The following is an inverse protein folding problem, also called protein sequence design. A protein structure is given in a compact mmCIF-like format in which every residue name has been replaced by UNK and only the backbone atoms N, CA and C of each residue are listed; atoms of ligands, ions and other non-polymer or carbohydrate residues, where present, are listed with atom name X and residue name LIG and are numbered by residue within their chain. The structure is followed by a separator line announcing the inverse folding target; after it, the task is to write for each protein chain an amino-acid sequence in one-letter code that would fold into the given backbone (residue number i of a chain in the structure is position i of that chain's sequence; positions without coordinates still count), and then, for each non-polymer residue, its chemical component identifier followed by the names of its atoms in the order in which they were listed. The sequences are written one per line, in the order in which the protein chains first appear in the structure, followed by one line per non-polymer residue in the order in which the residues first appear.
data_IF_037348190480
#
_entry.id   IF_037348190480
#
_cell.length_a   1.000
_cell.length_b   1.000
_cell.length_c   1.000
_cell.angle_alpha   90.00
_cell.angle_beta   90.00
_cell.angle_gamma   90.00
#
_symmetry.space_group_name_H-M   'P 1'
#
loop_
_entity.id
_entity.type
_entity.pdbx_description
1 polymer ?
#
# COMPACT_ATOMS: atom_id res chain seq x y z
N UNK A 1 -14.15 6.38 -3.00
CA UNK A 1 -12.80 6.46 -1.73
C UNK A 1 -12.97 8.62 -2.03
N UNK A 2 -11.95 8.79 -1.21
CA UNK A 2 -11.66 10.19 -1.27
C UNK A 2 -9.66 10.01 -1.11
N UNK A 3 -9.77 10.94 -2.02
CA UNK A 3 -7.84 11.16 -2.23
C UNK A 3 -7.36 12.04 -1.21
N UNK A 4 -6.53 12.04 -0.24
CA UNK A 4 -6.09 12.99 0.62
C UNK A 4 -4.48 13.48 -0.16
N UNK A 5 -4.07 14.37 -0.59
CA UNK A 5 -2.61 14.36 -1.00
C UNK A 5 -1.48 14.87 0.29
N UNK A 6 -1.88 14.51 1.16
CA UNK A 6 -0.84 14.41 2.69
C UNK A 6 -0.80 12.68 2.86
N UNK A 7 0.50 12.71 3.84
CA UNK A 7 0.49 11.31 3.79
C UNK A 7 0.10 11.16 6.01
N UNK A 8 -0.51 10.37 5.79
CA UNK A 8 -0.82 9.59 7.47
C UNK A 8 0.83 9.32 8.28
N UNK A 9 0.71 9.76 9.16
CA UNK A 9 2.01 9.52 10.33
C UNK A 9 1.52 8.51 11.34
N UNK A 10 2.14 6.96 10.95
CA UNK A 10 1.54 5.67 11.88
C UNK A 10 1.90 6.26 13.06
N UNK A 11 3.20 6.80 13.43
CA UNK A 11 3.35 6.94 15.22
C UNK A 11 2.28 7.94 15.59
N UNK A 12 2.41 9.16 14.98
CA UNK A 12 1.37 10.09 15.63
C UNK A 12 -0.22 9.98 15.37
N UNK A 13 -0.75 9.20 14.92
CA UNK A 13 -1.79 8.51 14.27
C UNK A 13 -2.58 10.12 13.93
N UNK A 14 -1.80 10.59 12.95
CA UNK A 14 -2.49 11.67 12.08
C UNK A 14 -1.97 11.94 10.74
N UNK A 15 -2.94 12.94 9.81
CA UNK A 15 -2.19 13.69 8.61
C UNK A 15 -0.93 14.48 8.85
N UNK A 16 -0.45 14.33 8.18
CA UNK A 16 0.78 15.91 8.55
C UNK A 16 0.39 17.08 7.90
N UNK A 17 -0.61 16.84 6.93
CA UNK A 17 -0.59 18.35 6.58
C UNK A 17 0.12 18.65 4.78
N UNK A 18 -0.47 19.24 4.32
CA UNK A 18 0.16 19.67 3.09
C UNK A 18 1.77 20.00 2.98
N UNK A 19 1.77 21.02 4.12
CA UNK A 19 3.20 21.77 3.94
C UNK A 19 4.79 20.42 4.33
N UNK A 20 3.97 19.35 5.17
CA UNK A 20 4.60 18.42 5.24
C UNK A 20 4.90 17.13 4.22
N UNK A 21 3.92 17.21 3.62
CA UNK A 21 3.67 16.43 2.54
C UNK A 21 4.60 16.70 1.19
N UNK A 22 4.39 18.17 0.93
CA UNK A 22 5.15 18.72 -0.44
C UNK A 22 7.09 19.02 0.25
N UNK A 23 6.91 19.18 1.65
CA UNK A 23 8.89 19.33 2.09
C UNK A 23 9.23 17.61 1.92
N UNK A 24 8.37 16.55 2.13
CA UNK A 24 8.91 15.40 1.99
C UNK A 24 9.09 14.78 0.30
N UNK A 25 8.34 15.53 -0.53
CA UNK A 25 8.49 15.26 -2.15
C UNK A 25 9.73 15.86 -2.45
N UNK A 26 10.07 17.51 -2.27
CA UNK A 26 10.98 17.85 -2.25
C UNK A 26 12.77 17.25 -2.13
N UNK A 27 12.24 16.45 -0.78
CA UNK A 27 13.44 15.61 -0.45
C UNK A 27 13.73 14.66 -1.05
N UNK A 28 12.61 14.20 -1.86
CA UNK A 28 12.53 13.01 -3.20
C UNK A 28 13.17 13.12 -4.12
N UNK A 29 12.36 14.36 -4.28
CA UNK A 29 12.56 14.82 -5.95
C UNK A 29 13.76 15.72 -6.50
N UNK A 30 14.52 15.91 -5.10
CA UNK A 30 15.73 17.20 -4.96
C UNK A 30 15.42 18.59 -5.20
N UNK A 31 14.24 19.28 -4.57
CA UNK A 31 13.76 20.22 -5.20
C UNK A 31 13.14 21.24 -4.36
N UNK A 32 12.77 22.27 -4.22
CA UNK A 32 12.08 23.30 -3.43
C UNK A 32 10.94 23.86 -3.61
N UNK A 33 9.90 23.30 -3.70
CA UNK A 33 8.62 23.70 -4.32
C UNK A 33 7.70 24.26 -3.09
N UNK A 34 8.34 23.98 -1.68
CA UNK A 34 7.41 24.36 -0.78
C UNK A 34 7.31 26.36 -0.60
N UNK A 35 8.51 26.33 -0.98
CA UNK A 35 8.58 28.07 -1.21
C UNK A 35 7.38 28.37 -2.17
N UNK A 36 7.27 27.87 -3.32
CA UNK A 36 6.54 27.91 -4.38
C UNK A 36 4.98 28.11 -3.80
N UNK A 37 5.16 26.82 -3.12
CA UNK A 37 3.48 26.60 -2.42
C UNK A 37 3.37 27.93 -1.08
N UNK A 38 4.17 27.96 -0.12
CA UNK A 38 4.33 29.20 0.10
C UNK A 38 3.89 30.82 -0.10
N UNK A 39 4.17 31.07 -1.44
CA UNK A 39 4.07 32.13 -2.20
C UNK A 39 2.92 31.67 -2.68
N UNK A 40 1.82 31.05 -3.26
CA UNK A 40 0.26 30.56 -3.55
C UNK A 40 0.98 30.26 -5.20
N UNK A 41 2.00 30.23 -5.13
CA UNK A 41 2.20 29.70 -7.35
C UNK A 41 1.44 28.65 -6.89
N UNK A 42 2.04 27.63 -6.08
CA UNK A 42 1.11 26.20 -5.76
C UNK A 42 -0.01 26.55 -5.01
N UNK A 43 -1.27 26.24 -5.26
CA UNK A 43 -2.68 26.21 -3.98
C UNK A 43 -2.36 25.26 -3.36
N UNK A 44 -2.14 24.10 -3.55
CA UNK A 44 -2.48 22.79 -2.96
C UNK A 44 -1.22 21.48 -3.63
N UNK A 45 -1.20 20.85 -2.42
CA UNK A 45 -0.65 19.48 -2.24
C UNK A 45 -1.00 18.90 -3.47
N UNK A 46 -2.34 19.06 -3.79
CA UNK A 46 -2.65 17.76 -5.40
C UNK A 46 -2.18 18.41 -6.54
N UNK A 47 -2.25 20.14 -6.60
CA UNK A 47 -1.90 20.76 -7.68
C UNK A 47 -0.11 20.08 -8.26
N UNK A 48 0.81 20.05 -6.59
CA UNK A 48 2.04 19.73 -7.21
C UNK A 48 2.25 18.04 -6.95
N UNK A 49 1.29 17.35 -6.71
CA UNK A 49 1.01 15.49 -6.68
C UNK A 49 0.86 15.22 -8.03
N UNK A 50 -0.20 16.20 -8.91
CA UNK A 50 0.12 16.19 -10.42
C UNK A 50 0.88 16.63 -11.47
N UNK A 51 1.04 17.68 -11.06
CA UNK A 51 2.68 18.28 -11.62
C UNK A 51 3.97 17.10 -11.70
N UNK A 52 4.38 16.29 -10.20
CA UNK A 52 4.78 15.11 -10.08
C UNK A 52 4.96 14.03 -10.58
N UNK A 53 3.02 14.11 -11.01
CA UNK A 53 2.78 12.83 -11.84
C UNK A 53 3.17 12.45 -13.07
N UNK A 54 2.85 14.13 -13.83
CA UNK A 54 3.15 14.21 -15.07
C UNK A 54 4.61 14.44 -15.77
N UNK A 55 5.53 14.75 -14.61
CA UNK A 55 6.56 14.87 -14.64
C UNK A 55 7.69 13.67 -14.55
N UNK A 56 6.92 12.50 -14.27
CA UNK A 56 7.23 11.18 -13.39
C UNK A 56 7.98 11.37 -12.23
N UNK A 57 7.68 12.28 -11.16
CA UNK A 57 8.90 12.49 -9.66
C UNK A 57 8.01 11.78 -8.94
N UNK A 58 8.15 11.71 -7.95
CA UNK A 58 7.48 11.14 -6.68
C UNK A 58 6.93 11.93 -5.35
N UNK A 59 5.77 11.02 -5.14
CA UNK A 59 4.72 11.67 -4.67
C UNK A 59 4.12 10.12 -3.74
N UNK A 60 3.29 10.98 -2.88
CA UNK A 60 2.40 10.06 -2.07
C UNK A 60 0.62 10.64 -1.44
N UNK A 61 0.35 9.96 -1.52
CA UNK A 61 -1.25 10.26 -0.98
C UNK A 61 -2.06 9.12 0.07
N UNK A 62 -2.21 9.64 0.88
CA UNK A 62 -3.60 8.68 1.86
C UNK A 62 -5.01 8.64 0.94
N UNK A 63 -5.76 7.49 1.25
CA UNK A 63 -6.99 7.28 0.70
C UNK A 63 -8.15 6.92 1.99
N UNK A 64 -9.27 8.05 2.10
CA UNK A 64 -10.19 7.79 2.83
C UNK A 64 -11.14 7.09 2.59
N UNK A 65 -11.70 5.76 3.27
CA UNK A 65 -12.97 5.82 3.19
C UNK A 65 -14.29 6.94 3.22
N UNK A 66 -15.83 6.36 2.54
CA UNK A 66 -16.93 7.61 2.88
C UNK A 66 -16.82 8.14 4.69
N UNK A 67 -16.55 7.34 5.27
CA UNK A 67 -16.68 7.96 7.20
C UNK A 67 -15.37 8.92 7.26
N UNK A 68 -14.49 9.26 6.44
CA UNK A 68 -13.14 9.46 6.92
C UNK A 68 -12.14 8.77 7.22
N UNK A 69 -12.52 7.65 7.19
CA UNK A 69 -11.16 6.50 7.84
C UNK A 69 -10.42 6.17 6.69
N UNK A 70 -8.90 5.79 7.50
CA UNK A 70 -8.05 5.95 6.84
C UNK A 70 -8.13 4.27 6.11
N UNK A 71 -7.98 4.09 4.84
CA UNK A 71 -7.98 3.31 3.67
C UNK A 71 -7.05 2.75 3.80
N UNK A 72 -6.20 3.18 3.21
CA UNK A 72 -4.55 2.77 2.28
C UNK A 72 -3.94 4.36 2.38
N UNK A 73 -2.59 4.30 1.79
CA UNK A 73 -1.35 5.41 1.28
C UNK A 73 -0.88 4.61 0.43
N UNK A 74 -0.77 5.57 -0.63
CA UNK A 74 0.10 5.15 -2.02
C UNK A 74 1.46 5.56 -2.03
N UNK A 75 2.17 5.39 -2.56
CA UNK A 75 3.18 5.99 -2.83
C UNK A 75 4.10 5.67 -4.24
N UNK A 76 4.37 6.74 -4.90
CA UNK A 76 4.98 6.38 -6.29
C UNK A 76 6.47 7.15 -5.78
N UNK A 77 7.30 6.59 -6.80
CA UNK A 77 9.05 7.14 -6.91
C UNK A 77 9.46 6.32 -7.79
N UNK A 78 9.20 7.21 -9.13
CA UNK A 78 10.02 6.33 -10.13
C UNK A 78 11.27 6.49 -10.74
N UNK A 79 12.01 7.56 -9.85
CA UNK A 79 13.45 7.32 -9.40
C UNK A 79 14.26 5.96 -9.17
N UNK A 80 13.53 5.12 -8.15
CA UNK A 80 13.87 3.60 -7.89
C UNK A 80 12.66 3.31 -8.52
N UNK A 81 11.91 3.67 -9.75
CA UNK A 81 10.95 2.23 -9.89
C UNK A 81 9.84 1.72 -9.07
N UNK A 82 9.32 2.25 -7.99
CA UNK A 82 9.00 1.60 -6.75
C UNK A 82 7.21 2.18 -6.95
N UNK A 83 6.53 1.89 -6.96
CA UNK A 83 5.04 1.70 -6.10
C UNK A 83 4.93 0.87 -5.40
N UNK A 84 3.95 1.65 -4.07
CA UNK A 84 3.53 0.44 -2.69
C UNK A 84 2.18 1.01 -2.17
N UNK A 85 1.36 0.37 -2.34
CA UNK A 85 0.10 0.71 -1.46
C UNK A 85 0.46 -0.39 0.14
N UNK A 86 -0.06 1.10 0.72
CA UNK A 86 0.07 0.46 2.38
C UNK A 86 -1.46 0.43 2.85
N UNK A 87 -2.44 -0.64 3.06
CA UNK A 87 -3.57 -1.12 3.37
C UNK A 87 -3.26 -0.97 5.42
N UNK A 88 -4.25 0.42 5.84
CA UNK A 88 -4.02 0.08 7.27
C UNK A 88 -5.51 -0.55 7.20
N UNK A 89 -5.40 -1.52 8.79
CA UNK A 89 -6.60 -1.91 9.64
C UNK A 89 -6.84 -1.13 10.27
N UNK A 90 -8.09 -0.86 10.90
CA UNK A 90 -9.09 0.44 11.69
C UNK A 90 -8.41 0.54 12.45
N UNK A 91 -7.18 -0.39 13.18
CA UNK A 91 -6.28 0.58 14.51
C UNK A 91 -5.44 1.18 14.20
N UNK A 92 -5.65 1.66 12.72
CA UNK A 92 -4.39 2.68 11.76
C UNK A 92 -2.92 1.87 11.76
N UNK A 93 -3.12 0.67 11.72
CA UNK A 93 -1.76 -0.23 11.76
C UNK A 93 -1.78 -0.75 10.28
N UNK A 94 -0.53 -0.63 9.59
CA UNK A 94 -0.47 -1.24 8.36
C UNK A 94 -0.19 -2.48 8.44
N UNK A 95 -1.19 -3.65 7.91
CA UNK A 95 -1.43 -4.92 7.90
C UNK A 95 -1.26 -5.48 6.73
N UNK A 96 -1.49 -4.62 5.55
CA UNK A 96 -0.81 -5.36 4.04
C UNK A 96 0.05 -4.28 3.50
N UNK A 97 0.95 -4.67 2.62
CA UNK A 97 1.92 -3.70 1.53
C UNK A 97 1.62 -4.89 0.27
N UNK A 98 1.59 -3.99 -0.76
CA UNK A 98 1.94 -4.27 -1.84
C UNK A 98 2.65 -3.78 -2.66
N UNK A 99 3.65 -4.33 -3.35
CA UNK A 99 5.31 -3.35 -3.53
C UNK A 99 4.99 -3.75 -5.06
N UNK A 100 5.00 -2.57 -5.84
CA UNK A 100 5.55 -3.17 -7.42
C UNK A 100 6.58 -1.89 -7.77
N UNK A 101 7.18 -2.70 -8.95
CA UNK A 101 8.31 -2.26 -9.38
C UNK A 101 7.65 -2.07 -10.77
N UNK A 102 8.14 -0.53 -11.01
CA UNK A 102 7.62 -0.23 -12.95
C UNK A 102 9.07 -1.28 -14.05
N UNK A 103 8.61 -1.75 -14.76
CA UNK A 103 8.97 -2.60 -15.76
C UNK A 103 8.93 -2.25 -17.06
N UNK A 104 7.86 -1.40 -17.23
CA UNK A 104 8.07 -0.10 -18.36
C UNK A 104 7.78 1.38 -17.65
N UNK A 105 8.77 2.28 -17.72
CA UNK A 105 8.67 3.64 -17.80
C UNK A 105 6.96 4.39 -17.96
N UNK A 106 5.91 4.55 -17.17
CA UNK A 106 4.95 5.63 -17.87
C UNK A 106 3.81 4.73 -18.21
N UNK A 107 4.18 3.53 -18.10
CA UNK A 107 3.61 2.26 -18.85
C UNK A 107 3.14 1.11 -18.13
N UNK A 108 3.65 0.12 -17.39
CA UNK A 108 3.74 -1.10 -16.72
C UNK A 108 4.06 -1.08 -15.27
N UNK A 109 3.64 -1.52 -14.71
CA UNK A 109 3.73 -2.43 -12.68
C UNK A 109 3.56 -3.42 -12.94
N UNK A 110 4.79 -4.09 -12.07
CA UNK A 110 4.85 -5.17 -11.92
C UNK A 110 4.47 -5.64 -9.98
N UNK A 111 3.68 -6.58 -9.85
CA UNK A 111 3.28 -6.65 -8.41
C UNK A 111 4.83 -7.86 -8.44
N UNK A 112 5.81 -7.33 -7.38
CA UNK A 112 7.00 -8.31 -6.57
C UNK A 112 7.01 -8.17 -5.64
N UNK A 113 6.44 -7.60 -4.48
CA UNK A 113 6.40 -7.97 -3.21
C UNK A 113 4.96 -7.85 -2.56
N UNK A 114 4.22 -9.17 -1.39
CA UNK A 114 3.69 -8.91 -0.84
C UNK A 114 3.85 -9.16 0.76
N UNK A 115 3.68 -7.81 1.67
CA UNK A 115 4.00 -8.07 2.74
C UNK A 115 2.51 -8.17 3.54
N UNK A 116 2.16 -8.89 4.49
CA UNK A 116 1.15 -9.24 5.09
C UNK A 116 1.13 -9.86 6.91
N UNK A 117 0.79 -8.77 7.56
CA UNK A 117 0.69 -8.67 9.30
C UNK A 117 -0.65 -9.13 9.51
N UNK A 118 -0.24 -10.37 10.37
CA UNK A 118 -1.43 -10.69 11.43
C UNK A 118 -1.22 -10.10 12.95
N UNK A 119 -1.77 -9.74 13.37
CA UNK A 119 -1.77 -8.96 14.83
C UNK A 119 -2.50 -9.70 15.64
N UNK A 120 -2.50 -10.04 17.15
CA UNK A 120 -2.77 -10.61 17.98
C UNK A 120 -4.74 -10.49 18.55
N UNK A 121 -4.50 -9.28 18.33
CA UNK A 121 -5.75 -8.21 19.11
C UNK A 121 -5.37 -6.71 18.32
N UNK A 122 -6.90 -5.95 18.36
CA UNK A 122 -6.61 -5.09 18.25
C UNK A 122 -6.52 -3.85 18.62
N UNK A 123 -5.70 -3.82 19.65
CA UNK A 123 -5.60 -3.47 20.39
C UNK A 123 -4.04 -2.90 20.93
N UNK A 124 -3.34 -3.81 20.92
CA UNK A 124 -1.93 -4.25 20.47
C UNK A 124 -1.39 -4.32 19.17
N UNK A 125 0.20 -3.78 19.66
CA UNK A 125 0.83 -3.92 17.91
C UNK A 125 1.80 -5.32 18.12
N UNK A 126 1.59 -5.89 18.98
CA UNK A 126 1.95 -7.56 18.89
C UNK A 126 1.47 -8.22 17.58
N UNK A 127 2.08 -8.44 16.58
CA UNK A 127 2.74 -9.32 15.54
C UNK A 127 2.00 -10.94 15.94
N UNK A 128 1.45 -11.41 15.98
CA UNK A 128 1.01 -13.15 15.92
C UNK A 128 2.46 -14.23 14.60
N UNK A 129 2.10 -13.33 13.26
CA UNK A 129 3.13 -13.86 12.47
C UNK A 129 3.03 -13.05 11.13
N UNK A 130 4.33 -12.86 10.64
CA UNK A 130 3.79 -12.17 9.33
C UNK A 130 4.18 -12.83 7.86
N UNK A 131 3.78 -12.32 6.91
CA UNK A 131 4.14 -13.19 5.94
C UNK A 131 4.69 -12.32 4.43
N UNK A 132 6.09 -12.81 3.86
CA UNK A 132 5.91 -11.96 2.76
C UNK A 132 6.34 -13.00 1.45
N UNK A 133 5.77 -12.53 0.76
CA UNK A 133 5.99 -13.31 -0.87
C UNK A 133 6.56 -12.19 -1.72
N UNK A 134 7.16 -12.81 -2.60
CA UNK A 134 8.18 -12.28 -3.59
C UNK A 134 8.02 -13.09 -4.63
N UNK A 135 7.76 -12.21 -5.84
CA UNK A 135 7.48 -12.84 -7.04
C UNK A 135 8.73 -12.19 -8.21
N UNK A 136 9.18 -12.52 -9.54
CA UNK A 136 9.52 -12.38 -10.55
C UNK A 136 8.90 -13.11 -11.34
N UNK A 137 9.03 -12.10 -13.28
CA UNK A 137 8.56 -11.56 -13.96
C UNK A 137 8.23 -13.11 -14.44
N UNK A 138 8.79 -14.29 -14.40
CA UNK A 138 9.40 -15.53 -15.08
C UNK A 138 7.89 -16.27 -14.35
N UNK A 139 7.68 -15.65 -13.44
CA UNK A 139 6.33 -16.64 -12.40
C UNK A 139 7.01 -17.44 -11.13
N UNK A 140 8.31 -17.52 -11.07
CA UNK A 140 8.95 -18.15 -9.47
C UNK A 140 8.16 -17.86 -8.27
N UNK A 141 7.83 -18.11 -7.46
CA UNK A 141 7.33 -17.78 -6.08
C UNK A 141 8.02 -17.97 -5.01
N UNK A 142 8.60 -17.48 -4.16
CA UNK A 142 9.01 -17.87 -2.74
C UNK A 142 8.10 -16.57 -1.87
N UNK A 143 8.19 -17.53 -0.81
CA UNK A 143 7.34 -16.71 0.21
C UNK A 143 8.02 -17.23 1.75
N UNK A 144 7.84 -16.49 2.46
CA UNK A 144 8.35 -16.50 4.26
C UNK A 144 7.47 -16.34 5.17
N UNK A 145 7.43 -16.90 5.88
CA UNK A 145 6.30 -16.97 7.13
C UNK A 145 7.36 -16.46 7.76
N UNK A 146 7.09 -15.78 9.24
CA UNK A 146 8.12 -15.58 9.91
C UNK A 146 6.56 -15.81 11.42
N UNK A 147 6.80 -16.74 11.92
CA UNK A 147 5.76 -16.88 13.23
C UNK A 147 6.58 -16.67 14.52
N UNK A 148 5.94 -15.17 14.81
CA UNK A 148 6.85 -14.50 15.95
C UNK A 148 6.15 -15.17 17.08
N UNK A 149 4.90 -15.68 17.27
CA UNK A 149 4.63 -16.10 18.34
C UNK A 149 4.96 -16.97 19.00
N UNK A 150 5.47 -18.44 17.70
CA UNK A 150 6.23 -19.31 17.92
C UNK A 150 8.02 -18.90 17.85
N UNK A 151 8.60 -18.15 17.83
CA UNK A 151 9.92 -17.78 17.17
C UNK A 151 10.55 -18.75 16.23
N UNK A 152 9.59 -18.67 14.69
CA UNK A 152 9.95 -19.66 13.53
C UNK A 152 9.65 -18.82 12.31
N UNK A 153 11.00 -19.35 11.49
CA UNK A 153 10.24 -18.99 9.74
C UNK A 153 10.62 -20.39 9.24
N UNK A 154 9.85 -20.11 8.59
CA UNK A 154 9.21 -21.42 7.13
C UNK A 154 9.55 -20.62 5.59
N UNK A 155 10.46 -21.00 5.24
CA UNK A 155 10.45 -20.68 3.89
C UNK A 155 9.35 -21.80 2.76
N UNK A 156 9.43 -21.29 1.97
CA UNK A 156 8.10 -21.68 0.74
C UNK A 156 8.63 -21.81 -0.37
N UNK A 157 8.53 -22.04 -1.53
CA UNK A 157 8.95 -22.20 -2.88
C UNK A 157 8.14 -22.80 -3.95
N UNK A 158 7.38 -21.48 -4.58
CA UNK A 158 6.40 -22.46 -6.18
C UNK A 158 7.80 -23.69 -6.72
N UNK A 159 6.57 -24.79 -6.93
CA UNK A 159 7.09 -26.10 -7.58
C UNK A 159 7.62 -26.01 -8.95
N UNK A 160 6.37 -25.06 -9.53
CA UNK A 160 6.26 -24.72 -10.85
C UNK A 160 6.26 -23.22 -10.87
N UNK A 161 6.28 -22.40 -12.36
CA UNK A 161 5.96 -20.99 -12.61
C UNK A 161 4.34 -20.53 -12.82
N UNK A 162 3.62 -19.49 -11.87
CA UNK A 162 2.58 -19.42 -11.72
C UNK A 162 2.63 -18.38 -13.41
N UNK A 163 1.24 -18.10 -13.15
CA UNK A 163 0.64 -17.28 -14.31
C UNK A 163 1.10 -15.95 -13.86
N UNK A 164 1.72 -14.62 -14.81
CA UNK A 164 2.30 -13.54 -13.72
C UNK A 164 1.38 -12.08 -14.32
N UNK A 165 0.42 -12.34 -14.98
CA UNK A 165 -0.53 -11.94 -16.02
C UNK A 165 -1.38 -10.91 -14.95
N UNK A 166 -1.16 -11.78 -13.39
CA UNK A 166 -2.69 -11.18 -12.62
C UNK A 166 -1.63 -10.25 -11.91
N UNK A 167 0.07 -10.27 -12.01
CA UNK A 167 0.77 -9.10 -11.40
C UNK A 167 0.95 -7.93 -11.76
N UNK A 168 0.57 -8.14 -13.07
CA UNK A 168 0.62 -6.48 -13.68
C UNK A 168 -0.03 -5.54 -13.70
N UNK A 169 0.14 -4.30 -13.52
CA UNK A 169 -1.62 -3.47 -13.59
C UNK A 169 -0.15 -2.34 -14.41
N UNK A 170 -1.00 -1.66 -15.43
CA UNK A 170 -0.99 -0.25 -16.13
C UNK A 170 -0.48 0.69 -14.96
N UNK A 171 0.72 1.61 -15.25
CA UNK A 171 1.09 3.24 -14.96
C UNK A 171 -0.16 3.49 -14.83
N UNK A 172 -0.63 4.33 -13.32
CA UNK A 172 -1.93 4.70 -13.49
C UNK A 172 -2.02 6.07 -14.36
N UNK A 173 -3.31 6.46 -14.30
CA UNK A 173 -3.43 7.93 -14.55
C UNK A 173 -3.56 8.95 -13.32
N UNK A 174 -3.07 10.04 -12.99
CA UNK A 174 -3.25 11.03 -12.24
C UNK A 174 -4.91 10.73 -11.80
N UNK A 175 -5.28 10.77 -10.57
CA UNK A 175 -6.51 10.25 -9.85
C UNK A 175 -7.10 9.15 -10.10
N UNK A 176 -6.52 8.16 -11.25
CA UNK A 176 -7.68 6.45 -11.53
C UNK A 176 -6.44 5.42 -10.84
N UNK A 177 -7.04 5.68 -9.32
CA UNK A 177 -5.74 5.03 -8.63
C UNK A 177 -6.26 3.19 -8.59
N UNK A 178 -7.60 3.26 -8.38
CA UNK A 178 -8.35 2.11 -8.28
C UNK A 178 -7.43 0.79 -8.65
N UNK A 179 -7.35 0.48 -10.20
CA UNK A 179 -7.06 -0.64 -10.29
C UNK A 179 -5.23 -1.18 -9.33
N UNK A 180 -4.98 0.17 -8.86
CA UNK A 180 -3.58 -0.39 -7.97
C UNK A 180 -4.10 -0.60 -6.71
N UNK A 181 -4.73 0.05 -6.49
CA UNK A 181 -5.48 0.38 -4.83
C UNK A 181 -6.66 -1.10 -4.83
N UNK A 182 -6.00 -2.22 -5.06
CA UNK A 182 -7.22 -3.59 -4.80
C UNK A 182 -6.23 -4.48 -3.70
N UNK A 183 -7.38 -4.54 -2.61
CA UNK A 183 -7.60 -5.20 -2.08
C UNK A 183 -8.07 -6.83 -2.04
N UNK A 184 -8.88 -6.83 -2.95
CA UNK A 184 -9.63 -8.51 -3.78
C UNK A 184 -8.36 -8.58 -4.65
N UNK A 185 -6.64 -8.69 -5.09
CA UNK A 185 -6.25 -9.55 -5.58
C UNK A 185 -6.33 -11.19 -5.47
N UNK A 186 -6.73 -11.69 -6.99
CA UNK A 186 -6.67 -13.48 -7.21
C UNK A 186 -5.15 -13.54 -7.48
N UNK A 187 -4.53 -13.95 -6.37
CA UNK A 187 -3.27 -13.92 -6.83
C UNK A 187 -3.31 -15.51 -6.48
N UNK A 188 -2.87 -16.23 -7.30
CA UNK A 188 -2.59 -18.10 -6.92
C UNK A 188 -1.59 -17.86 -5.66
N UNK A 189 -1.84 -19.23 -4.75
CA UNK A 189 -0.83 -19.23 -3.52
C UNK A 189 -1.31 -18.11 -2.53
N UNK A 190 -2.02 -17.43 -2.75
CA UNK A 190 -2.15 -16.24 -1.64
C UNK A 190 -3.68 -16.06 -0.89
N UNK A 191 -4.80 -16.68 -1.71
CA UNK A 191 -6.19 -16.06 -1.34
C UNK A 191 -6.45 -16.47 -0.19
N UNK A 192 -6.28 -17.93 0.28
CA UNK A 192 -6.52 -18.59 1.88
C UNK A 192 -5.23 -17.82 2.93
N UNK A 193 -4.21 -17.11 2.82
CA UNK A 193 -3.39 -16.48 3.32
C UNK A 193 -4.19 -15.60 4.13
N UNK A 194 -4.33 -14.36 3.85
CA UNK A 194 -4.82 -13.22 3.75
C UNK A 194 -5.72 -12.84 4.33
N UNK A 195 -5.85 -12.75 6.04
CA UNK A 195 -7.56 -12.01 6.05
C UNK A 195 -7.58 -10.66 6.07
N UNK A 196 -8.83 -10.69 5.13
CA UNK A 196 -9.17 -9.03 5.18
C UNK A 196 -10.06 -8.33 5.94
N UNK A 197 -9.82 -7.16 6.55
CA UNK A 197 -10.43 -6.77 7.86
C UNK A 197 -11.13 -5.31 7.02
N UNK A 198 -12.53 -5.25 7.77
CA UNK A 198 -13.31 -3.73 7.73
C UNK A 198 -14.39 -3.83 9.25
N UNK A 199 -14.54 -2.87 9.47
CA UNK A 199 -15.12 -2.26 10.67
C UNK A 199 -16.82 -2.29 10.44
N UNK A 200 -17.44 -2.27 11.57
CA UNK A 200 -18.82 -2.68 11.67
C UNK A 200 -19.15 -2.35 13.07
N UNK A 201 -19.79 -0.96 13.35
CA UNK A 201 -20.74 -0.49 15.07
C UNK A 201 -19.32 -1.09 15.70
N UNK A 202 -18.14 -0.30 15.72
CA UNK A 202 -16.80 -0.51 16.48
C UNK A 202 -16.26 -1.55 16.76
N UNK A 203 -16.48 -2.49 16.05
CA UNK A 203 -15.57 -3.90 15.93
C UNK A 203 -14.78 -4.57 14.80
N UNK A 204 -14.21 -4.98 14.95
CA UNK A 204 -13.49 -5.99 13.84
C UNK A 204 -13.94 -7.14 12.99
N UNK A 205 -13.97 -6.84 11.65
CA UNK A 205 -14.53 -8.52 11.55
C UNK A 205 -13.60 -8.54 10.27
N UNK A 206 -14.07 -10.15 9.31
CA UNK A 206 -13.08 -10.49 8.56
C UNK A 206 -14.23 -11.38 8.07
N UNK A 207 -14.10 -11.86 6.97
CA UNK A 207 -15.01 -12.75 6.40
C UNK A 207 -14.13 -14.11 5.89
N UNK A 208 -14.49 -15.38 6.49
CA UNK A 208 -13.69 -16.32 6.44
C UNK A 208 -14.06 -16.98 4.84
N UNK A 209 -13.84 -18.33 4.38
CA UNK A 209 -13.62 -18.95 3.30
C UNK A 209 -14.66 -19.12 2.71
N UNK A 210 -15.65 -19.54 3.87
CA UNK A 210 -17.49 -19.53 3.04
C UNK A 210 -17.96 -18.04 2.99
N UNK A 211 -17.42 -17.38 3.47
CA UNK A 211 -17.56 -15.74 3.30
C UNK A 211 -18.66 -15.40 4.17
N UNK A 212 -18.50 -16.04 5.47
CA UNK A 212 -19.40 -15.48 6.96
C UNK A 212 -18.76 -14.54 7.39
N UNK A 213 -19.22 -13.52 8.13
CA UNK A 213 -19.13 -12.75 8.43
C UNK A 213 -18.27 -13.18 10.17
N UNK A 214 -17.11 -12.56 10.42
CA UNK A 214 -16.45 -13.54 12.01
C UNK A 214 -16.37 -11.86 12.49
N UNK A 215 -16.47 -11.94 13.54
CA UNK A 215 -15.81 -10.96 14.56
C UNK A 215 -14.48 -11.41 14.91
N UNK A 216 -13.16 -10.68 14.98
CA UNK A 216 -11.82 -10.84 15.41
C UNK A 216 -11.50 -10.00 16.35
#
# INVERSE_FOLDING_TARGET
MKYKFEFWNSHRKKFMGEKSAIRRWDLWNNESRLKDFENGIINTSEDLAKENHEDHKAYEFSVLEVNDDLFCSFIINPSNKHAEVNFYDPGCRKYLTYLFTETKPKEQLFLREIWYYHFTKEDTNQEEYRMHYVFDEEGNVSARKYDDKNQKILDYESKEPMDTRVLYEPYPEFGEYEGIIKLDREIPFIEDTIKKYFFKNGKRFYKDEDGNIIED
#
